data_IF_216540492227
#
_entry.id   IF_216540492227
#
_cell.length_a   1.000
_cell.length_b   1.000
_cell.length_c   1.000
_cell.angle_alpha   90.00
_cell.angle_beta   90.00
_cell.angle_gamma   90.00
#
_symmetry.space_group_name_H-M   'P 1'
#
loop_
_entity.id
_entity.type
_entity.pdbx_description
1 polymer ?
#
# COMPACT_ATOMS: atom_id res chain seq x y z
N UNK A 1 11.04 37.77 -9.77
CA UNK A 1 11.28 37.12 -10.25
C UNK A 1 11.44 36.59 -11.71
N UNK A 2 11.63 36.71 -12.74
CA UNK A 2 11.65 36.37 -14.08
C UNK A 2 11.79 34.88 -13.63
N UNK A 3 10.95 33.83 -14.63
CA UNK A 3 10.95 32.48 -14.46
C UNK A 3 11.45 32.65 -16.45
N UNK A 4 11.94 31.39 -16.38
CA UNK A 4 12.61 31.71 -17.92
C UNK A 4 12.25 30.33 -18.23
N UNK A 5 11.87 29.21 -19.35
CA UNK A 5 12.69 28.43 -19.86
C UNK A 5 13.30 27.85 -20.85
N UNK A 6 14.60 26.93 -19.94
CA UNK A 6 16.05 26.65 -20.86
C UNK A 6 15.34 25.21 -21.04
N UNK A 7 16.29 24.98 -22.70
CA UNK A 7 16.68 23.77 -22.37
C UNK A 7 17.16 22.82 -21.44
N UNK A 8 17.61 21.70 -21.59
CA UNK A 8 18.33 20.89 -20.72
C UNK A 8 19.72 20.74 -21.42
N UNK A 9 20.83 21.06 -20.71
CA UNK A 9 22.27 21.28 -21.16
C UNK A 9 23.19 22.21 -20.48
N UNK A 10 24.21 22.08 -21.17
CA UNK A 10 25.59 22.93 -19.85
C UNK A 10 25.43 24.70 -20.76
N UNK A 11 24.78 25.57 -20.01
CA UNK A 11 24.72 26.74 -19.98
C UNK A 11 26.01 27.58 -19.18
N UNK A 12 26.59 28.64 -20.04
CA UNK A 12 27.44 29.75 -19.66
C UNK A 12 26.38 30.75 -19.56
N UNK A 13 26.77 31.23 -18.21
CA UNK A 13 25.91 32.48 -17.27
C UNK A 13 27.36 34.02 -17.92
N UNK A 14 26.25 34.52 -18.70
CA UNK A 14 27.42 35.83 -19.13
C UNK A 14 26.47 37.07 -18.39
N UNK A 15 27.22 38.23 -17.78
CA UNK A 15 26.74 39.21 -17.63
C UNK A 15 27.45 40.81 -18.56
N UNK A 16 26.87 41.22 -19.76
CA UNK A 16 27.09 42.08 -20.48
C UNK A 16 28.16 40.97 -21.15
N UNK A 17 29.72 41.69 -21.16
CA UNK A 17 30.41 40.98 -22.28
C UNK A 17 31.45 39.98 -21.02
N UNK A 18 31.01 40.25 -19.70
CA UNK A 18 31.75 39.38 -18.58
C UNK A 18 31.27 38.06 -18.90
N UNK A 19 32.72 36.89 -18.68
CA UNK A 19 32.03 35.56 -18.24
C UNK A 19 31.75 35.46 -16.61
N UNK A 20 30.38 34.70 -16.14
CA UNK A 20 30.18 35.41 -14.40
C UNK A 20 30.62 33.88 -14.32
N UNK A 21 30.15 32.52 -14.67
CA UNK A 21 30.18 31.46 -14.52
C UNK A 21 30.16 30.27 -15.89
N UNK A 22 31.23 29.47 -16.14
CA UNK A 22 30.88 28.58 -16.53
C UNK A 22 30.93 27.45 -16.44
N UNK A 23 29.63 26.56 -16.78
CA UNK A 23 29.43 25.04 -17.05
C UNK A 23 28.46 24.28 -16.15
N UNK A 24 27.59 25.60 -16.20
CA UNK A 24 26.12 24.55 -15.00
C UNK A 24 25.33 24.13 -15.67
N UNK A 25 25.35 23.04 -15.31
CA UNK A 25 24.11 21.98 -16.14
C UNK A 25 22.97 21.74 -15.37
N UNK A 26 22.43 21.88 -16.73
CA UNK A 26 20.97 22.10 -16.08
C UNK A 26 20.36 20.79 -16.48
N UNK A 27 19.98 19.66 -15.34
CA UNK A 27 19.50 18.48 -15.74
C UNK A 27 17.83 18.76 -15.89
N UNK A 28 17.16 17.47 -16.67
CA UNK A 28 15.73 17.74 -17.37
C UNK A 28 14.77 17.25 -15.86
N UNK A 29 13.88 18.49 -15.81
CA UNK A 29 12.75 18.44 -14.54
C UNK A 29 13.13 18.76 -13.47
N UNK A 30 14.19 19.48 -13.34
CA UNK A 30 14.68 20.13 -12.23
C UNK A 30 14.55 21.69 -11.70
N UNK A 31 14.84 22.38 -11.05
CA UNK A 31 14.20 23.81 -10.64
C UNK A 31 15.32 24.55 -10.53
N UNK A 32 15.92 25.23 -10.77
CA UNK A 32 17.16 26.01 -10.50
C UNK A 32 17.03 27.25 -9.84
N UNK A 33 17.38 27.94 -9.03
CA UNK A 33 17.71 29.47 -8.84
C UNK A 33 18.74 29.63 -8.81
N UNK A 34 19.13 30.27 -9.46
CA UNK A 34 20.42 31.11 -9.59
C UNK A 34 20.53 32.71 -9.16
N UNK A 35 21.07 32.26 -8.37
CA UNK A 35 21.10 33.67 -7.48
C UNK A 35 22.75 34.79 -7.61
N UNK A 36 22.05 35.92 -8.13
CA UNK A 36 23.64 37.03 -8.59
C UNK A 36 23.69 38.13 -7.51
N UNK A 37 24.30 37.90 -6.73
CA UNK A 37 24.33 39.71 -5.90
C UNK A 37 25.94 40.09 -5.83
N UNK A 38 25.73 41.33 -5.46
CA UNK A 38 26.76 42.13 -6.07
C UNK A 38 27.62 42.54 -4.74
N UNK A 39 28.71 42.33 -3.84
CA UNK A 39 29.51 42.39 -2.74
C UNK A 39 29.80 44.08 -2.71
N UNK A 40 30.05 44.53 -1.34
CA UNK A 40 30.52 45.63 -1.22
C UNK A 40 31.70 46.43 -2.08
N UNK A 41 32.48 44.86 -2.77
CA UNK A 41 33.60 45.36 -3.09
C UNK A 41 33.24 44.91 -4.60
N UNK A 42 32.27 45.30 -5.33
CA UNK A 42 31.66 45.10 -6.85
C UNK A 42 32.03 44.39 -7.33
N UNK A 43 32.29 43.08 -6.70
CA UNK A 43 32.77 41.47 -7.51
C UNK A 43 31.30 40.96 -7.01
N UNK A 44 31.21 40.16 -8.30
CA UNK A 44 29.98 39.40 -8.64
C UNK A 44 30.24 37.58 -7.78
N UNK A 45 29.40 37.60 -7.39
CA UNK A 45 29.41 36.21 -6.43
C UNK A 45 27.90 35.73 -6.73
N UNK A 46 27.88 34.56 -7.91
CA UNK A 46 26.73 33.76 -7.94
C UNK A 46 26.88 32.28 -7.26
N UNK A 47 25.52 31.55 -6.84
CA UNK A 47 25.25 30.76 -5.96
C UNK A 47 23.99 30.26 -6.88
N UNK A 48 24.57 29.12 -7.18
CA UNK A 48 23.39 27.84 -7.63
C UNK A 48 22.49 27.27 -6.71
N UNK A 49 21.38 27.49 -6.47
CA UNK A 49 20.46 26.56 -5.46
C UNK A 49 19.84 26.11 -6.51
N UNK A 50 20.29 24.45 -6.67
CA UNK A 50 18.85 23.43 -6.91
C UNK A 50 17.91 23.05 -5.81
N UNK A 51 16.55 23.83 -6.58
CA UNK A 51 15.14 23.89 -5.99
C UNK A 51 15.09 22.49 -5.90
N UNK A 52 15.57 21.67 -7.33
CA UNK A 52 14.75 20.62 -7.22
C UNK A 52 15.70 19.55 -7.93
N UNK A 53 15.87 18.51 -7.67
CA UNK A 53 17.27 17.65 -8.38
C UNK A 53 16.63 17.30 -9.84
N UNK A 54 17.86 17.10 -10.50
CA UNK A 54 17.13 16.50 -11.88
C UNK A 54 16.73 15.04 -11.77
N UNK A 55 15.55 14.90 -12.44
CA UNK A 55 15.02 14.04 -12.34
C UNK A 55 15.56 12.57 -13.04
N UNK A 56 15.92 11.40 -11.87
CA UNK A 56 16.97 10.97 -12.41
C UNK A 56 16.38 9.23 -12.73
N UNK A 57 14.89 9.34 -11.56
CA UNK A 57 14.11 7.98 -11.90
C UNK A 57 12.83 7.90 -12.77
N UNK A 58 13.17 6.96 -13.47
CA UNK A 58 11.72 6.54 -14.16
C UNK A 58 10.52 6.50 -13.33
N UNK A 59 9.05 7.47 -13.74
CA UNK A 59 8.05 7.21 -13.14
C UNK A 59 7.56 5.89 -13.29
N UNK A 60 8.11 4.84 -14.31
CA UNK A 60 7.66 3.68 -14.69
C UNK A 60 8.23 2.59 -13.67
N UNK A 61 8.95 3.43 -12.74
CA UNK A 61 8.98 2.11 -11.75
C UNK A 61 8.53 2.36 -10.51
N UNK A 62 7.35 3.18 -10.09
CA UNK A 62 6.58 3.26 -8.97
C UNK A 62 5.65 2.12 -9.49
N UNK A 63 5.57 1.71 -10.23
CA UNK A 63 4.50 0.61 -10.88
C UNK A 63 3.87 -0.40 -10.28
N UNK A 64 5.55 -1.40 -10.46
CA UNK A 64 5.72 -2.88 -10.09
C UNK A 64 5.83 -2.60 -8.08
N UNK A 65 5.91 -1.33 -7.51
CA UNK A 65 5.71 -0.68 -6.10
C UNK A 65 4.58 -0.70 -5.54
N UNK A 66 3.61 -0.07 -5.97
CA UNK A 66 2.08 0.10 -6.24
C UNK A 66 1.11 -0.94 -6.98
N UNK A 67 1.49 -1.83 -7.48
CA UNK A 67 0.74 -3.50 -7.79
C UNK A 67 1.27 -4.29 -6.75
N UNK A 68 2.53 -4.30 -6.13
CA UNK A 68 2.86 -5.59 -4.81
C UNK A 68 1.71 -4.67 -3.61
N UNK A 69 2.23 -3.80 -3.33
CA UNK A 69 1.51 -3.13 -2.04
C UNK A 69 -0.28 -3.25 -2.10
N UNK A 70 -1.31 -3.27 -3.37
CA UNK A 70 -2.29 -3.40 -3.29
C UNK A 70 -2.71 -4.32 -3.48
N UNK A 71 -2.00 -5.76 -3.90
CA UNK A 71 -2.51 -7.09 -4.26
C UNK A 71 -2.23 -7.64 -3.11
N UNK A 72 -1.08 -7.27 -1.79
CA UNK A 72 -0.65 -7.66 -0.71
C UNK A 72 -1.75 -6.92 0.19
N UNK A 73 -2.43 -5.55 0.42
CA UNK A 73 -3.82 -5.15 0.84
C UNK A 73 -4.94 -6.03 0.74
N UNK A 74 -4.71 -6.17 -0.63
CA UNK A 74 -6.34 -6.54 -0.93
C UNK A 74 -6.61 -8.41 -0.68
N UNK A 75 -5.68 -8.97 -0.88
CA UNK A 75 -5.09 -10.36 0.13
C UNK A 75 -5.39 -9.98 1.47
N UNK A 76 -4.75 -9.74 2.10
CA UNK A 76 -4.73 -9.55 3.50
C UNK A 76 -6.32 -9.10 3.84
N UNK A 77 -7.05 -8.06 3.24
CA UNK A 77 -8.21 -7.33 3.92
C UNK A 77 -9.31 -8.16 3.76
N UNK A 78 -9.29 -8.78 2.33
CA UNK A 78 -10.53 -9.54 1.72
C UNK A 78 -10.53 -10.51 2.56
N UNK A 79 -9.44 -11.65 2.60
CA UNK A 79 -9.37 -12.79 3.39
C UNK A 79 -9.29 -12.86 4.70
N UNK A 80 -8.95 -11.89 4.95
CA UNK A 80 -9.17 -11.29 6.81
C UNK A 80 -10.68 -11.33 7.21
N UNK A 81 -11.35 -10.26 6.49
CA UNK A 81 -12.85 -10.61 6.68
C UNK A 81 -13.55 -11.45 6.15
N UNK A 82 -13.46 -12.17 5.32
CA UNK A 82 -13.95 -13.06 4.93
C UNK A 82 -14.42 -14.53 5.74
N UNK A 83 -12.49 -14.66 6.47
CA UNK A 83 -12.46 -15.51 7.53
C UNK A 83 -13.18 -15.08 9.28
N UNK A 84 -13.19 -13.97 9.26
CA UNK A 84 -13.91 -13.40 10.46
C UNK A 84 -15.47 -13.29 10.45
N UNK A 85 -16.09 -13.29 9.16
CA UNK A 85 -17.62 -13.28 8.34
C UNK A 85 -17.86 -15.09 9.10
N UNK A 86 -16.86 -15.77 8.61
CA UNK A 86 -17.18 -17.33 8.56
C UNK A 86 -17.46 -17.42 9.97
N UNK A 87 -16.55 -16.62 10.65
CA UNK A 87 -16.55 -17.30 12.61
C UNK A 87 -17.41 -16.76 13.34
N UNK A 88 -18.30 -15.93 12.97
CA UNK A 88 -19.14 -14.67 13.63
C UNK A 88 -20.66 -15.38 13.46
N UNK A 89 -22.02 -14.41 14.13
CA UNK A 89 -23.18 -14.68 13.99
C UNK A 89 -23.54 -13.62 12.90
N UNK A 90 -24.51 -13.91 11.83
CA UNK A 90 -25.49 -13.30 11.15
C UNK A 90 -25.52 -11.62 11.32
N UNK A 91 -25.55 -11.55 12.64
CA UNK A 91 -26.20 -10.63 13.10
C UNK A 91 -24.56 -8.93 13.47
N UNK A 92 -23.44 -9.41 12.85
CA UNK A 92 -22.23 -8.66 13.67
C UNK A 92 -21.39 -8.27 12.46
N UNK A 93 -21.84 -8.66 11.08
CA UNK A 93 -21.15 -8.55 10.29
C UNK A 93 -20.65 -7.02 9.81
N UNK A 94 -21.78 -6.26 10.16
CA UNK A 94 -21.20 -4.45 10.04
C UNK A 94 -20.20 -3.89 11.29
N UNK A 95 -20.35 -5.10 12.36
CA UNK A 95 -19.62 -4.14 14.00
C UNK A 95 -18.19 -4.95 13.26
N UNK A 96 -17.65 -5.64 12.71
CA UNK A 96 -16.48 -6.58 12.45
C UNK A 96 -16.13 -5.64 11.39
N UNK A 97 -16.47 -5.07 10.35
CA UNK A 97 -15.80 -4.13 9.02
C UNK A 97 -15.81 -3.24 10.26
N UNK A 98 -16.55 -2.20 10.81
CA UNK A 98 -16.51 -1.27 11.61
C UNK A 98 -14.63 -1.14 12.63
N UNK A 99 -14.74 -2.45 13.31
CA UNK A 99 -13.75 -3.15 13.70
C UNK A 99 -12.05 -3.07 12.93
N UNK A 100 -12.29 -3.34 11.79
CA UNK A 100 -11.43 -3.64 11.10
C UNK A 100 -10.97 -2.36 10.61
N UNK A 101 -11.87 -1.33 9.85
CA UNK A 101 -11.66 0.04 9.30
C UNK A 101 -11.12 0.68 11.23
N UNK A 102 -11.23 0.27 11.73
CA UNK A 102 -10.91 1.26 13.06
C UNK A 102 -9.19 0.53 13.49
N UNK A 103 -8.83 -0.28 13.21
CA UNK A 103 -7.69 -1.01 13.46
C UNK A 103 -6.84 -0.19 12.47
N UNK A 104 -7.07 -0.36 11.29
CA UNK A 104 -6.52 1.16 10.06
C UNK A 104 -6.50 2.36 10.72
N UNK A 105 -7.14 2.63 11.37
CA UNK A 105 -7.33 4.16 11.04
C UNK A 105 -6.29 4.31 12.45
N UNK A 106 -6.30 3.18 13.47
CA UNK A 106 -5.41 3.04 14.52
C UNK A 106 -3.74 3.50 14.05
N UNK A 107 -3.60 2.33 12.94
CA UNK A 107 -2.21 2.36 12.55
C UNK A 107 -1.83 3.42 11.72
N UNK A 108 -2.84 4.20 11.10
CA UNK A 108 -2.37 5.63 10.22
C UNK A 108 -2.17 6.56 11.24
N UNK A 109 -2.65 6.70 12.67
CA UNK A 109 -2.10 7.45 13.75
C UNK A 109 -1.09 7.52 14.24
N UNK A 110 -0.49 5.87 14.13
CA UNK A 110 0.24 5.43 15.09
C UNK A 110 2.07 6.29 13.93
N UNK A 111 1.61 6.05 12.84
CA UNK A 111 2.26 6.20 11.62
C UNK A 111 2.38 7.80 11.30
N UNK A 112 1.53 8.52 11.68
CA UNK A 112 1.37 10.34 11.70
C UNK A 112 2.68 10.65 12.83
N UNK A 113 2.29 9.90 14.02
CA UNK A 113 3.20 9.98 14.66
C UNK A 113 4.63 9.91 15.02
N UNK A 114 4.83 8.75 14.51
CA UNK A 114 6.27 8.62 14.43
C UNK A 114 7.01 9.55 13.35
N UNK A 115 6.41 9.75 11.94
CA UNK A 115 6.95 10.87 11.28
C UNK A 115 7.23 12.40 11.75
N UNK A 116 6.20 12.77 12.51
CA UNK A 116 6.10 13.73 13.27
C UNK A 116 7.23 14.05 14.46
N UNK A 117 7.33 12.85 14.94
CA UNK A 117 8.04 12.74 15.89
C UNK A 117 9.82 12.97 15.48
N UNK A 118 10.14 12.94 14.50
CA UNK A 118 11.24 12.80 13.93
C UNK A 118 12.57 12.38 14.48
N UNK A 119 11.99 10.71 14.78
CA UNK A 119 13.02 10.28 15.88
C UNK A 119 14.29 9.82 15.32
N UNK A 120 14.44 9.75 13.59
CA UNK A 120 15.68 9.56 13.00
C UNK A 120 15.94 10.57 11.99
N UNK A 121 17.42 10.85 12.22
CA UNK A 121 17.76 11.94 11.39
C UNK A 121 18.15 10.86 9.98
N UNK A 122 17.71 10.14 9.62
CA UNK A 122 18.00 9.56 8.18
C UNK A 122 16.47 8.86 8.06
N UNK A 123 15.95 8.90 6.48
CA UNK A 123 14.73 8.55 5.99
C UNK A 123 15.00 7.01 6.19
N UNK A 124 15.96 6.08 5.78
CA UNK A 124 16.66 5.20 5.16
C UNK A 124 16.50 3.71 6.90
N UNK A 125 16.56 4.54 7.97
CA UNK A 125 16.15 3.91 9.08
C UNK A 125 14.88 3.85 10.24
N UNK A 126 14.10 4.76 9.22
CA UNK A 126 12.40 4.54 9.50
C UNK A 126 11.50 3.63 8.54
N UNK A 127 12.39 3.29 7.32
CA UNK A 127 12.30 2.53 6.43
C UNK A 127 12.60 1.07 7.11
N UNK A 128 13.57 0.78 7.78
CA UNK A 128 14.37 -0.39 8.51
C UNK A 128 13.09 -0.39 9.45
N UNK A 129 12.77 0.50 10.16
CA UNK A 129 11.95 0.11 11.58
C UNK A 129 10.56 -0.20 11.03
N UNK A 130 9.70 0.45 10.08
CA UNK A 130 8.47 -0.20 9.27
C UNK A 130 9.07 -1.47 8.91
N UNK A 131 9.64 -1.97 8.22
CA UNK A 131 10.39 -3.33 7.59
C UNK A 131 10.41 -4.08 8.73
N UNK A 132 11.10 -3.81 9.77
CA UNK A 132 11.26 -4.85 10.74
C UNK A 132 10.16 -4.88 11.64
N UNK A 133 9.03 -4.40 12.12
CA UNK A 133 7.58 -4.10 12.38
C UNK A 133 6.62 -5.06 11.42
N UNK A 134 6.52 -5.00 9.98
CA UNK A 134 5.70 -5.75 9.45
C UNK A 134 6.45 -7.45 9.32
N UNK A 135 7.84 -7.46 9.58
CA UNK A 135 8.44 -8.65 9.65
C UNK A 135 7.88 -9.14 11.35
N UNK A 136 7.84 -8.80 12.22
CA UNK A 136 7.18 -9.21 13.81
C UNK A 136 5.97 -9.22 14.13
N UNK A 137 5.48 -8.76 12.70
CA UNK A 137 3.69 -8.85 12.82
C UNK A 137 3.62 -10.03 12.22
N UNK A 138 4.32 -10.17 11.09
CA UNK A 138 4.34 -11.86 10.34
C UNK A 138 4.30 -12.37 11.36
N UNK A 139 5.46 -12.75 11.62
CA UNK A 139 5.79 -13.88 13.01
C UNK A 139 4.60 -14.50 13.53
N UNK A 140 4.11 -12.91 14.64
CA UNK A 140 3.17 -13.15 15.35
C UNK A 140 1.77 -13.92 14.80
N UNK A 141 1.68 -13.81 13.32
CA UNK A 141 0.37 -13.84 12.93
C UNK A 141 -0.17 -15.28 12.40
N UNK A 142 1.71 -15.70 11.74
CA UNK A 142 2.15 -17.53 11.68
C UNK A 142 2.14 -18.16 13.12
N UNK A 143 2.68 -17.57 14.00
CA UNK A 143 2.70 -19.02 15.49
C UNK A 143 0.93 -18.54 15.83
N UNK A 144 0.32 -17.32 15.38
CA UNK A 144 -1.31 -17.99 16.00
C UNK A 144 -2.04 -18.19 15.01
N UNK A 145 -1.89 -18.72 13.83
CA UNK A 145 -2.32 -19.25 12.56
C UNK A 145 -1.77 -20.97 13.00
N UNK A 146 -0.63 -21.06 13.79
CA UNK A 146 -0.01 -22.02 13.85
C UNK A 146 -1.16 -23.05 15.27
N UNK A 147 -1.58 -21.98 16.11
CA UNK A 147 -1.79 -22.62 17.39
C UNK A 147 -3.91 -22.21 17.06
N UNK A 148 -4.55 -21.57 16.08
CA UNK A 148 -5.55 -21.71 15.71
C UNK A 148 -6.20 -23.20 15.60
N UNK A 149 -7.25 -23.45 16.33
CA UNK A 149 -8.21 -24.31 16.74
C UNK A 149 -9.38 -23.82 15.87
N UNK A 150 -9.87 -24.08 14.65
CA UNK A 150 -10.84 -23.69 14.09
C UNK A 150 -12.16 -24.05 14.79
N UNK A 151 -12.76 -23.60 15.41
CA UNK A 151 -14.37 -23.01 16.24
C UNK A 151 -15.46 -23.58 15.02
N UNK A 152 -15.99 -24.52 14.85
CA UNK A 152 -17.21 -25.36 14.01
C UNK A 152 -18.63 -24.37 14.72
N UNK A 153 -19.23 -23.40 14.04
CA UNK A 153 -20.29 -22.80 14.21
C UNK A 153 -20.99 -23.71 13.87
N UNK A 154 -20.96 -24.77 13.24
CA UNK A 154 -22.18 -25.57 12.83
C UNK A 154 -22.03 -26.72 13.63
N UNK A 155 -21.31 -26.96 15.12
CA UNK A 155 -21.67 -27.98 16.03
C UNK A 155 -22.44 -27.17 17.07
N UNK A 156 -22.57 -25.72 16.94
CA UNK A 156 -24.01 -24.97 18.14
C UNK A 156 -25.11 -25.08 16.98
N UNK A 157 -24.99 -25.61 16.19
CA UNK A 157 -26.08 -25.87 15.68
C UNK A 157 -26.59 -26.85 15.46
N UNK A 158 -26.01 -27.72 15.58
CA UNK A 158 -26.27 -29.88 15.77
C UNK A 158 -26.63 -29.86 17.37
N UNK A 159 -26.09 -29.16 18.27
CA UNK A 159 -26.45 -29.25 19.45
C UNK A 159 -27.69 -28.51 19.48
N UNK A 160 -28.22 -27.79 19.30
CA UNK A 160 -29.32 -26.86 19.50
C UNK A 160 -30.66 -27.63 18.90
N UNK A 161 -30.39 -28.64 18.10
CA UNK A 161 -31.33 -29.29 16.95
C UNK A 161 -31.77 -30.44 17.80
N UNK A 162 -30.40 -31.12 18.52
CA UNK A 162 -30.09 -32.04 19.33
C UNK A 162 -31.63 -32.59 20.61
N UNK A 163 -32.10 -31.52 21.04
CA UNK A 163 -32.58 -30.82 22.62
C UNK A 163 -34.21 -31.59 22.34
N UNK A 164 -35.00 -32.30 22.54
CA UNK A 164 -36.42 -33.06 21.94
C UNK A 164 -37.31 -32.37 22.44
N UNK A 165 -37.79 -30.57 21.52
CA UNK A 165 -38.74 -30.24 21.38
C UNK A 165 -39.12 -28.68 20.94
N UNK A 166 -37.98 -28.79 20.01
CA UNK A 166 -38.43 -27.78 18.86
C UNK A 166 -38.62 -27.99 17.21
N UNK A 167 -39.73 -27.56 16.72
CA UNK A 167 -40.56 -27.73 15.37
C UNK A 167 -38.72 -27.35 14.81
N UNK A 168 -38.89 -28.74 13.21
CA UNK A 168 -38.19 -28.29 12.08
C UNK A 168 -39.15 -27.40 11.02
N UNK A 169 -38.89 -27.31 10.18
CA UNK A 169 -38.22 -25.86 10.14
C UNK A 169 -39.19 -25.35 8.60
N UNK A 170 -39.59 -23.83 8.40
CA UNK A 170 -40.36 -23.63 7.45
C UNK A 170 -39.53 -22.75 6.42
N UNK A 171 -39.62 -23.08 5.02
CA UNK A 171 -39.18 -22.48 3.93
C UNK A 171 -38.27 -21.23 3.41
N UNK A 172 -36.81 -21.79 2.24
CA UNK A 172 -36.29 -20.77 1.79
C UNK A 172 -36.78 -19.88 0.68
N UNK A 173 -36.52 -18.85 -0.02
CA UNK A 173 -36.52 -19.16 -1.03
C UNK A 173 -34.70 -18.99 -1.46
N UNK A 174 -34.27 -20.01 -2.22
CA UNK A 174 -33.92 -19.91 -3.74
C UNK A 174 -33.49 -19.19 -4.74
N UNK A 175 -31.87 -19.40 -4.77
CA UNK A 175 -31.43 -19.93 -5.73
C UNK A 175 -30.94 -18.93 -6.99
N UNK A 176 -29.61 -19.18 -7.72
CA UNK A 176 -29.12 -19.91 -7.97
C UNK A 176 -27.45 -20.22 -7.94
N UNK A 177 -27.42 -21.82 -7.87
CA UNK A 177 -26.06 -22.43 -7.71
C UNK A 177 -25.56 -22.45 -9.81
N UNK A 178 -24.40 -21.49 -9.67
CA UNK A 178 -23.56 -22.15 -10.97
C UNK A 178 -22.54 -23.42 -10.44
N UNK A 179 -22.53 -24.52 -10.04
CA UNK A 179 -22.08 -25.85 -10.21
C UNK A 179 -21.62 -25.65 -11.66
N UNK A 180 -20.15 -25.80 -11.93
CA UNK A 180 -19.60 -25.49 -13.06
C UNK A 180 -19.45 -27.42 -12.59
N UNK A 181 -19.51 -27.90 -13.78
CA UNK A 181 -19.85 -29.51 -14.24
C UNK A 181 -19.06 -29.65 -15.56
N UNK A 182 -17.78 -29.61 -15.51
CA UNK A 182 -17.14 -29.93 -16.92
C UNK A 182 -16.25 -30.94 -16.82
N UNK A 183 -16.01 -31.94 -15.70
CA UNK A 183 -15.21 -33.30 -15.91
C UNK A 183 -15.68 -34.60 -15.58
N UNK A 184 -17.14 -34.29 -15.74
CA UNK A 184 -18.05 -35.80 -15.75
C UNK A 184 -18.09 -36.56 -17.67
N UNK A 185 -17.68 -35.57 -18.65
CA UNK A 185 -18.62 -36.45 -19.94
C UNK A 185 -17.22 -37.36 -20.57
N UNK A 186 -16.27 -37.58 -19.65
CA UNK A 186 -15.78 -38.81 -20.78
C UNK A 186 -15.55 -40.45 -20.29
N UNK A 187 -15.92 -40.68 -19.54
CA UNK A 187 -15.47 -41.76 -18.38
C UNK A 187 -17.39 -42.63 -18.87
N UNK A 188 -18.54 -42.03 -19.13
CA UNK A 188 -19.53 -42.99 -19.31
C UNK A 188 -19.97 -43.29 -21.76
N UNK A 189 -18.73 -42.80 -22.14
CA UNK A 189 -19.04 -43.18 -23.53
C UNK A 189 -17.70 -44.13 -23.64
N UNK A 190 -17.27 -44.64 -22.98
CA UNK A 190 -16.61 -46.20 -23.10
C UNK A 190 -16.93 -47.77 -22.73
N UNK A 191 -18.40 -47.61 -21.97
CA UNK A 191 -18.75 -48.83 -21.87
C UNK A 191 -20.41 -48.62 -22.37
N UNK A 192 -20.42 -48.04 -23.18
CA UNK A 192 -21.99 -48.39 -24.42
C UNK A 192 -21.87 -48.18 -25.57
N UNK A 193 -20.80 -48.68 -26.35
CA UNK A 193 -20.97 -49.28 -27.64
C UNK A 193 -19.80 -49.38 -28.73
#
# INVERSE_FOLDING_TARGET
MNLTEVPFGTYKVLYGDETVEEGMYLGQGGVYTFVMQKDKDGKWQSELFTVTDANSVSILWLIPQYVIMTLGEVMFSVTGLEFSYSQAPVSMKSVIQACFQLTVAFGNVIDIIIVEANIFDSQANEFFLFAGLMFVDMFIFAILAYRYKPNNPNKALEDSTSRPGTPKPESKPTTPKLQNKSDETEESKAKQN
#
